data_IF_059387127098
#
_entry.id   IF_059387127098
#
_cell.length_a   1.000
_cell.length_b   1.000
_cell.length_c   1.000
_cell.angle_alpha   90.00
_cell.angle_beta   90.00
_cell.angle_gamma   90.00
#
_symmetry.space_group_name_H-M   'P 1'
#
loop_
_entity.id
_entity.type
_entity.pdbx_description
1 polymer ?
#
# COMPACT_ATOMS: atom_id res chain seq x y z
N UNK A 1 16.05 0.75 25.15
CA UNK A 1 16.17 -0.71 25.33
C UNK A 1 15.74 -0.43 23.44
N UNK A 2 15.88 -1.85 22.94
CA UNK A 2 15.66 -2.36 21.85
C UNK A 2 14.38 -3.47 21.67
N UNK A 3 13.20 -3.04 21.29
CA UNK A 3 11.71 -4.12 21.86
C UNK A 3 11.62 -4.57 20.36
N UNK A 4 10.96 -5.50 20.17
CA UNK A 4 10.45 -5.98 18.70
C UNK A 4 8.80 -6.08 18.80
N UNK A 5 8.20 -5.17 18.00
CA UNK A 5 6.58 -4.96 18.20
C UNK A 5 6.06 -5.89 16.59
N UNK A 6 5.43 -7.05 17.39
CA UNK A 6 4.57 -7.33 16.12
C UNK A 6 3.24 -6.15 15.19
N UNK A 7 3.63 -6.12 13.79
CA UNK A 7 3.13 -5.48 13.54
C UNK A 7 2.49 -5.77 12.24
N UNK A 8 2.68 -6.39 10.97
CA UNK A 8 1.96 -7.10 10.24
C UNK A 8 1.45 -8.58 9.95
N UNK A 9 0.24 -8.83 10.45
CA UNK A 9 -0.44 -9.92 9.91
C UNK A 9 -0.01 -11.27 8.97
N UNK A 10 0.06 -12.35 9.18
CA UNK A 10 0.45 -12.81 7.67
C UNK A 10 -0.61 -13.30 6.75
N UNK A 11 -1.42 -12.64 6.40
CA UNK A 11 -2.41 -12.47 5.82
C UNK A 11 -1.70 -11.14 4.63
N UNK A 12 -1.65 -10.09 5.56
CA UNK A 12 -0.87 -8.89 4.84
C UNK A 12 0.13 -9.22 4.40
N UNK A 13 0.74 -9.57 4.96
CA UNK A 13 2.27 -9.90 4.40
C UNK A 13 2.39 -10.88 2.87
N UNK A 14 1.04 -11.88 2.98
CA UNK A 14 1.24 -12.72 1.87
C UNK A 14 0.59 -12.06 0.69
N UNK A 15 -0.72 -11.58 0.72
CA UNK A 15 -1.38 -10.51 0.05
C UNK A 15 -0.57 -9.19 -0.48
N UNK A 16 0.14 -8.48 0.09
CA UNK A 16 1.39 -7.30 -0.05
C UNK A 16 2.48 -8.28 -0.78
N UNK A 17 3.03 -9.16 -0.88
CA UNK A 17 4.21 -10.29 -1.74
C UNK A 17 3.43 -10.35 -3.02
N UNK A 18 1.97 -10.74 -2.92
CA UNK A 18 1.54 -11.45 -4.19
C UNK A 18 1.26 -10.22 -4.87
N UNK A 19 0.98 -9.02 -4.30
CA UNK A 19 0.56 -7.65 -5.15
C UNK A 19 2.04 -7.15 -5.41
N UNK A 20 3.14 -7.35 -4.94
CA UNK A 20 4.39 -6.90 -5.62
C UNK A 20 4.39 -7.51 -6.92
N UNK A 21 4.98 -8.80 -6.67
CA UNK A 21 5.03 -9.67 -7.66
C UNK A 21 4.15 -9.27 -9.18
N UNK A 22 2.90 -9.15 -8.66
CA UNK A 22 1.92 -8.78 -9.97
C UNK A 22 2.08 -7.86 -10.55
N UNK A 23 2.24 -6.51 -9.66
CA UNK A 23 2.35 -5.16 -9.97
C UNK A 23 3.20 -5.33 -11.12
N UNK A 24 4.73 -5.97 -10.66
CA UNK A 24 6.07 -6.00 -11.34
C UNK A 24 5.85 -6.61 -12.91
N UNK A 25 4.87 -7.60 -13.14
CA UNK A 25 4.97 -8.22 -14.45
C UNK A 25 3.80 -7.64 -15.14
N UNK A 26 2.53 -7.25 -14.45
CA UNK A 26 1.64 -6.37 -14.97
C UNK A 26 2.22 -5.16 -15.72
N UNK A 27 2.89 -4.42 -14.92
CA UNK A 27 3.52 -3.40 -15.55
C UNK A 27 4.55 -3.14 -16.77
N UNK A 28 5.07 -4.67 -16.55
CA UNK A 28 6.02 -4.91 -17.91
C UNK A 28 5.60 -5.41 -18.88
N UNK A 29 4.43 -6.35 -18.60
CA UNK A 29 3.58 -6.85 -19.98
C UNK A 29 2.93 -5.87 -20.52
N UNK A 30 2.22 -5.20 -19.52
CA UNK A 30 1.67 -3.63 -20.24
C UNK A 30 2.41 -3.00 -20.78
N UNK A 31 3.28 -2.71 -21.25
CA UNK A 31 4.82 -1.94 -22.28
C UNK A 31 4.79 -2.52 -22.97
N UNK A 32 4.62 -3.93 -22.83
CA UNK A 32 4.72 -5.27 -24.05
C UNK A 32 3.46 -5.05 -25.21
N UNK A 33 2.47 -5.04 -24.41
CA UNK A 33 1.10 -4.40 -25.30
C UNK A 33 1.05 -3.33 -25.52
N UNK A 34 1.82 -2.06 -24.94
CA UNK A 34 1.63 -0.81 -25.44
C UNK A 34 2.62 -0.60 -26.97
N UNK A 35 3.95 -1.20 -26.89
CA UNK A 35 4.86 -1.98 -28.20
C UNK A 35 4.28 -1.75 -29.52
N UNK A 36 3.32 -3.07 -29.28
CA UNK A 36 2.44 -3.40 -30.57
C UNK A 36 1.70 -2.04 -31.17
N UNK A 37 1.17 -0.68 -30.69
CA UNK A 37 0.58 0.52 -30.72
C UNK A 37 1.04 1.29 -29.95
N UNK A 38 2.09 2.03 -30.48
CA UNK A 38 2.58 3.09 -29.25
C UNK A 38 2.41 4.36 -29.48
N UNK A 39 0.70 4.62 -29.61
CA UNK A 39 0.16 5.91 -29.80
C UNK A 39 -1.41 6.03 -28.79
N UNK A 40 -1.21 6.97 -28.08
CA UNK A 40 -3.00 6.88 -26.88
C UNK A 40 -3.20 8.43 -27.61
N UNK A 41 -4.51 8.29 -27.90
CA UNK A 41 -5.55 8.86 -28.70
C UNK A 41 -6.69 9.61 -27.45
N UNK A 42 -7.71 9.65 -27.86
CA UNK A 42 -8.99 10.11 -27.22
C UNK A 42 -9.98 9.36 -28.60
N UNK A 43 -11.43 8.55 -28.18
CA UNK A 43 -12.59 8.58 -28.76
C UNK A 43 -12.58 6.98 -29.27
N UNK A 44 -13.10 6.66 -30.06
CA UNK A 44 -13.61 4.94 -30.19
C UNK A 44 -12.37 4.94 -31.58
N UNK A 45 -11.84 5.34 -31.91
CA UNK A 45 -11.14 4.70 -33.50
C UNK A 45 -9.71 5.33 -33.30
N UNK A 46 -9.00 4.29 -34.02
CA UNK A 46 -7.45 4.59 -33.45
C UNK A 46 -6.84 5.26 -34.59
N UNK A 47 -6.71 6.42 -34.25
CA UNK A 47 -6.47 8.01 -35.74
C UNK A 47 -5.17 8.27 -35.29
N UNK A 48 -3.49 7.44 -35.36
CA UNK A 48 -2.19 8.18 -35.31
C UNK A 48 -1.68 9.68 -35.34
N UNK A 49 -2.99 9.63 -36.38
CA UNK A 49 -2.80 11.72 -36.33
C UNK A 49 -3.48 12.50 -35.23
N UNK A 50 -4.42 11.91 -34.42
CA UNK A 50 -5.09 12.47 -33.78
C UNK A 50 -4.32 11.94 -32.05
N UNK A 51 -3.21 11.34 -31.82
CA UNK A 51 -2.57 11.11 -30.83
C UNK A 51 -1.98 11.97 -30.08
N UNK A 52 -2.77 12.20 -28.94
CA UNK A 52 -1.85 13.57 -27.81
C UNK A 52 -0.58 13.02 -27.37
N UNK A 53 -0.10 11.27 -27.22
CA UNK A 53 0.79 10.86 -27.04
C UNK A 53 1.32 9.82 -28.12
N UNK A 54 2.59 9.85 -28.56
CA UNK A 54 3.24 8.75 -29.83
C UNK A 54 4.51 8.52 -28.99
N UNK A 55 4.99 7.16 -29.60
CA UNK A 55 6.15 7.20 -28.92
C UNK A 55 6.51 5.71 -30.62
N UNK A 56 7.85 6.54 -31.43
CA UNK A 56 7.63 6.06 -32.92
C UNK A 56 9.48 5.94 -33.35
N UNK A 57 9.93 5.42 -34.40
CA UNK A 57 10.99 5.26 -35.18
C UNK A 57 10.42 6.35 -36.34
N UNK A 58 11.41 7.14 -37.15
CA UNK A 58 11.57 7.13 -38.25
C UNK A 58 12.82 7.54 -38.18
N UNK A 59 13.22 7.22 -40.18
CA UNK A 59 13.80 7.56 -40.47
C UNK A 59 14.47 9.36 -41.31
N UNK A 60 15.88 9.54 -40.47
CA UNK A 60 16.10 11.28 -40.44
C UNK A 60 17.30 10.46 -41.02
N UNK A 61 17.97 11.51 -42.17
CA UNK A 61 19.22 11.57 -42.96
C UNK A 61 19.85 10.13 -42.93
N UNK A 62 19.36 8.84 -43.15
CA UNK A 62 19.49 8.04 -43.57
C UNK A 62 19.33 7.00 -42.44
N UNK A 63 19.36 7.69 -41.03
CA UNK A 63 19.44 6.76 -39.71
C UNK A 63 18.39 6.65 -39.10
N UNK A 64 17.89 5.62 -38.41
CA UNK A 64 16.42 5.25 -37.76
C UNK A 64 16.81 5.87 -35.80
N UNK A 65 15.90 6.80 -35.92
CA UNK A 65 15.77 7.76 -34.37
C UNK A 65 14.34 7.52 -34.19
N UNK A 66 14.70 7.60 -32.97
CA UNK A 66 13.56 7.46 -31.89
C UNK A 66 12.70 8.54 -31.37
N UNK A 67 11.53 9.10 -31.40
CA UNK A 67 10.65 9.96 -31.32
C UNK A 67 10.06 9.55 -30.15
N UNK A 68 9.75 10.49 -29.27
CA UNK A 68 8.48 10.85 -28.54
C UNK A 68 7.53 11.97 -28.23
N UNK A 69 6.71 12.02 -28.95
CA UNK A 69 5.47 13.41 -29.28
C UNK A 69 4.66 13.28 -27.81
N UNK A 70 4.33 14.40 -27.86
CA UNK A 70 3.54 14.58 -26.62
C UNK A 70 2.87 16.42 -26.62
N UNK A 71 1.63 16.13 -27.07
CA UNK A 71 0.71 17.25 -27.47
C UNK A 71 1.37 18.13 -28.87
N UNK A 72 1.88 17.10 -29.68
CA UNK A 72 2.31 17.86 -30.91
C UNK A 72 4.00 17.99 -30.88
N UNK A 73 4.65 17.84 -29.64
CA UNK A 73 6.04 18.38 -29.23
C UNK A 73 6.66 17.08 -29.18
N UNK A 74 7.57 17.53 -30.38
CA UNK A 74 8.27 15.97 -30.77
C UNK A 74 9.91 16.18 -29.74
N UNK A 75 10.21 15.29 -28.90
CA UNK A 75 11.80 15.58 -28.50
C UNK A 75 12.46 13.53 -29.44
N UNK A 76 13.74 14.22 -29.57
CA UNK A 76 14.24 12.48 -29.93
C UNK A 76 14.83 12.16 -28.49
N UNK A 77 14.30 10.36 -29.19
CA UNK A 77 14.54 9.82 -27.99
C UNK A 77 15.66 8.55 -27.82
N UNK A 78 15.99 8.36 -29.20
CA UNK A 78 16.62 7.30 -29.68
C UNK A 78 17.91 7.12 -28.91
N UNK A 79 17.33 5.26 -28.76
CA UNK A 79 18.19 4.53 -27.75
C UNK A 79 17.67 4.35 -26.47
N UNK A 80 16.70 5.12 -26.15
CA UNK A 80 15.85 4.59 -25.05
C UNK A 80 14.58 4.23 -25.23
N UNK A 81 14.01 5.35 -26.25
CA UNK A 81 13.08 5.13 -26.78
C UNK A 81 12.51 5.30 -27.95
N UNK A 82 11.81 4.50 -28.52
CA UNK A 82 11.02 4.05 -30.27
C UNK A 82 12.25 3.67 -31.14
N UNK A 83 13.22 3.69 -30.27
CA UNK A 83 14.58 2.81 -31.40
C UNK A 83 15.32 1.97 -30.12
N UNK A 84 15.53 0.69 -30.16
CA UNK A 84 16.43 -0.11 -29.42
C UNK A 84 17.85 -0.63 -30.44
N UNK A 85 18.91 -0.14 -29.74
CA UNK A 85 20.08 -0.52 -30.14
C UNK A 85 20.29 -2.08 -30.02
N UNK A 86 20.39 -2.75 -30.84
CA UNK A 86 20.79 -4.52 -30.84
C UNK A 86 21.96 -4.47 -31.12
N UNK A 87 22.62 -5.95 -31.32
CA UNK A 87 23.73 -6.59 -31.89
C UNK A 87 23.02 -6.58 -33.46
N UNK A 88 22.15 -7.15 -33.69
CA UNK A 88 22.10 -6.68 -35.34
C UNK A 88 21.49 -5.45 -36.29
N UNK A 89 21.21 -4.17 -35.03
CA UNK A 89 21.34 -2.74 -35.54
C UNK A 89 20.08 -1.96 -35.27
N UNK A 90 19.61 -0.99 -35.36
CA UNK A 90 18.14 -0.21 -34.84
C UNK A 90 17.22 -0.62 -34.77
N UNK A 91 16.40 -1.60 -33.93
CA UNK A 91 15.03 -2.19 -34.10
C UNK A 91 14.17 -1.42 -33.27
N UNK A 92 13.31 -0.98 -34.21
CA UNK A 92 11.96 0.13 -34.01
C UNK A 92 10.96 -0.62 -32.58
N UNK A 93 10.88 0.08 -31.78
CA UNK A 93 10.07 -0.22 -30.32
C UNK A 93 10.01 0.91 -29.41
N UNK A 94 9.01 1.08 -28.70
CA UNK A 94 8.70 1.90 -27.92
C UNK A 94 9.33 2.03 -26.91
N UNK A 95 9.05 0.95 -26.33
CA UNK A 95 9.95 0.41 -24.86
C UNK A 95 11.19 -0.80 -25.09
N UNK A 96 12.05 -0.66 -24.25
CA UNK A 96 13.51 -1.39 -24.57
C UNK A 96 13.04 -2.87 -24.15
N UNK A 97 13.44 -3.75 -24.39
CA UNK A 97 13.47 -5.33 -23.89
C UNK A 97 13.47 -5.51 -22.82
N UNK A 98 14.74 -5.23 -22.32
CA UNK A 98 14.95 -5.07 -20.68
C UNK A 98 14.12 -4.55 -19.88
N UNK A 99 12.72 -3.51 -20.05
CA UNK A 99 11.74 -2.82 -19.52
C UNK A 99 10.49 -3.96 -19.82
N UNK A 100 10.87 -5.21 -20.89
CA UNK A 100 9.31 -5.70 -21.35
C UNK A 100 9.16 -6.87 -20.89
N UNK A 101 7.99 -7.89 -20.47
CA UNK A 101 7.80 -9.16 -20.24
C UNK A 101 7.17 -9.69 -21.38
N UNK A 102 7.34 -10.07 -22.47
CA UNK A 102 8.33 -10.72 -22.47
C UNK A 102 9.47 -10.09 -23.40
N UNK A 103 10.44 -10.35 -22.88
CA UNK A 103 11.68 -8.89 -23.21
C UNK A 103 11.56 -9.19 -25.10
N UNK A 104 11.44 -9.91 -26.06
CA UNK A 104 11.36 -10.51 -27.27
C UNK A 104 9.97 -9.47 -27.69
N UNK A 105 10.04 -9.06 -28.52
CA UNK A 105 8.56 -8.38 -29.51
C UNK A 105 8.10 -9.54 -29.35
N UNK A 106 6.62 -9.51 -28.57
CA UNK A 106 5.68 -10.88 -28.36
C UNK A 106 4.39 -10.63 -27.83
N UNK A 107 3.56 -9.83 -28.88
CA UNK A 107 2.24 -8.90 -28.02
C UNK A 107 1.29 -10.14 -27.64
N UNK A 108 0.83 -11.28 -28.39
CA UNK A 108 0.30 -12.39 -27.84
C UNK A 108 1.05 -13.12 -26.82
N UNK A 109 2.24 -13.27 -26.64
CA UNK A 109 3.09 -13.31 -25.27
C UNK A 109 2.49 -12.44 -23.74
N UNK A 110 2.78 -11.02 -24.12
CA UNK A 110 2.79 -9.57 -23.62
C UNK A 110 1.26 -10.30 -22.43
N UNK A 111 0.01 -9.88 -23.92
CA UNK A 111 -1.50 -10.77 -23.41
C UNK A 111 -1.51 -11.53 -22.31
N UNK A 112 -0.97 -13.00 -22.78
CA UNK A 112 -1.13 -13.81 -21.58
C UNK A 112 -0.52 -13.49 -20.38
N UNK A 113 0.52 -12.77 -20.49
CA UNK A 113 1.18 -12.97 -18.89
C UNK A 113 0.46 -11.71 -18.02
N UNK A 114 -0.03 -10.53 -18.72
CA UNK A 114 -0.93 -9.64 -18.43
C UNK A 114 -2.41 -9.99 -17.20
N UNK A 115 -3.09 -10.76 -18.59
CA UNK A 115 -4.28 -11.07 -18.05
C UNK A 115 -4.13 -12.70 -16.98
N UNK A 116 -3.14 -13.06 -16.85
CA UNK A 116 -2.57 -14.44 -15.70
C UNK A 116 -2.40 -13.42 -14.54
N UNK A 117 -2.03 -12.38 -14.54
CA UNK A 117 -1.64 -11.59 -13.36
C UNK A 117 -2.57 -10.56 -12.85
N UNK A 118 -3.06 -10.39 -14.00
CA UNK A 118 -4.45 -8.97 -13.70
C UNK A 118 -5.17 -10.16 -13.07
N UNK A 119 -6.05 -11.16 -13.60
CA UNK A 119 -6.80 -11.74 -12.47
C UNK A 119 -6.04 -12.36 -10.83
N UNK A 120 -4.79 -12.51 -10.64
CA UNK A 120 -4.07 -13.20 -9.89
C UNK A 120 -4.24 -11.82 -8.66
N UNK A 121 -4.10 -10.60 -9.09
CA UNK A 121 -4.16 -9.10 -8.75
C UNK A 121 -5.63 -8.89 -7.93
N UNK A 122 -6.65 -9.18 -9.37
CA UNK A 122 -7.77 -8.96 -8.47
C UNK A 122 -8.35 -10.18 -7.65
N UNK A 123 -8.24 -10.85 -7.54
CA UNK A 123 -8.33 -12.45 -6.77
C UNK A 123 -7.90 -11.72 -5.04
N UNK A 124 -6.55 -11.62 -5.64
CA UNK A 124 -5.60 -11.01 -4.14
C UNK A 124 -6.57 -9.99 -3.76
N UNK A 125 -6.91 -8.64 -4.34
CA UNK A 125 -7.34 -8.12 -4.10
C UNK A 125 -8.39 -8.09 -3.23
N UNK A 126 -9.92 -8.84 -3.88
CA UNK A 126 -11.31 -8.94 -3.72
C UNK A 126 -10.67 -9.92 -2.30
N UNK A 127 -10.15 -10.94 -2.19
CA UNK A 127 -10.00 -11.75 -0.88
C UNK A 127 -9.45 -10.60 0.18
N UNK A 128 -8.44 -10.17 0.17
CA UNK A 128 -7.91 -8.92 1.05
C UNK A 128 -9.04 -7.96 1.76
N UNK A 129 -9.65 -7.47 0.86
CA UNK A 129 -10.90 -6.44 0.88
C UNK A 129 -11.87 -7.17 1.77
N UNK A 130 -12.45 -8.79 1.63
CA UNK A 130 -13.46 -8.80 2.33
C UNK A 130 -13.02 -9.26 3.56
N UNK A 131 -11.65 -10.33 3.43
CA UNK A 131 -10.77 -10.47 4.88
C UNK A 131 -10.75 -9.24 5.89
N UNK A 132 -10.83 -8.04 5.46
CA UNK A 132 -10.34 -6.42 6.80
C UNK A 132 -11.81 -6.20 6.47
N UNK A 133 -12.83 -6.45 5.76
CA UNK A 133 -14.20 -6.02 5.84
C UNK A 133 -14.86 -6.71 6.95
N UNK A 134 -14.75 -8.32 7.33
CA UNK A 134 -15.13 -8.84 8.02
C UNK A 134 -14.42 -8.94 9.60
N UNK A 135 -13.27 -8.29 9.51
CA UNK A 135 -12.57 -7.87 10.66
C UNK A 135 -13.09 -6.43 11.22
N UNK A 136 -13.37 -6.22 10.45
CA UNK A 136 -13.94 -4.22 10.75
C UNK A 136 -12.08 -2.96 10.47
N UNK A 137 -11.18 -3.96 9.74
CA UNK A 137 -10.41 -3.26 9.86
C UNK A 137 -10.32 -2.34 8.56
N UNK A 138 -11.36 -2.11 7.91
CA UNK A 138 -11.73 -1.15 6.71
C UNK A 138 -11.08 0.44 7.28
N UNK A 139 -11.75 0.72 8.44
CA UNK A 139 -12.11 2.25 9.37
C UNK A 139 -10.25 2.49 9.98
N UNK A 140 -9.55 1.65 9.79
CA UNK A 140 -8.53 2.28 10.24
C UNK A 140 -7.24 2.48 9.58
N UNK A 141 -7.21 2.48 8.32
CA UNK A 141 -6.62 2.68 6.84
C UNK A 141 -7.05 3.62 5.99
N UNK A 142 -8.71 3.28 5.95
CA UNK A 142 -9.22 4.69 5.02
C UNK A 142 -9.28 6.32 5.52
N UNK A 143 -8.86 6.95 4.85
CA UNK A 143 -9.86 8.33 4.89
C UNK A 143 -11.22 8.78 5.27
N UNK A 144 -10.96 9.54 6.70
CA UNK A 144 -11.94 9.88 7.92
C UNK A 144 -12.29 11.29 6.91
N UNK A 145 -13.65 11.47 7.39
CA UNK A 145 -13.74 13.40 6.82
C UNK A 145 -12.98 14.41 8.21
N UNK A 146 -12.80 13.97 9.32
CA UNK A 146 -11.36 14.46 9.97
C UNK A 146 -10.01 14.36 9.82
N UNK A 147 -9.71 13.28 9.28
CA UNK A 147 -8.22 13.12 8.45
C UNK A 147 -8.24 14.45 7.41
N UNK A 148 -9.21 14.53 6.20
CA UNK A 148 -9.04 15.12 5.56
C UNK A 148 -9.10 16.58 5.93
N UNK A 149 -9.82 16.85 6.96
CA UNK A 149 -9.41 18.14 7.07
C UNK A 149 -7.53 18.46 7.63
N UNK A 150 -6.83 17.45 7.64
CA UNK A 150 -5.50 17.85 8.38
C UNK A 150 -4.63 17.17 6.99
N UNK A 151 -5.50 17.05 5.51
CA UNK A 151 -4.59 16.85 5.01
C UNK A 151 -3.65 18.49 4.19
N UNK A 152 -4.06 19.21 4.12
CA UNK A 152 -3.74 20.78 3.48
C UNK A 152 -2.53 21.18 4.94
N UNK A 153 -2.87 21.41 6.18
CA UNK A 153 -1.73 21.31 7.04
C UNK A 153 -0.42 20.41 6.79
N UNK A 154 -0.73 19.54 6.29
CA UNK A 154 0.25 18.19 6.47
C UNK A 154 0.94 18.62 5.07
N UNK A 155 0.54 18.94 4.40
CA UNK A 155 1.54 19.01 2.67
C UNK A 155 2.44 20.30 3.37
N UNK A 156 1.79 21.49 4.08
CA UNK A 156 2.51 22.81 4.15
C UNK A 156 3.56 22.41 5.35
N UNK A 157 3.52 21.38 6.47
CA UNK A 157 4.40 20.40 6.94
C UNK A 157 6.09 20.15 6.02
N UNK A 158 5.20 19.49 5.13
CA UNK A 158 5.95 18.21 4.52
C UNK A 158 6.76 19.43 3.41
N UNK A 159 6.30 20.69 2.74
CA UNK A 159 6.85 21.80 2.20
C UNK A 159 7.65 22.46 3.10
N UNK A 160 7.79 22.49 4.64
CA UNK A 160 8.37 23.25 5.61
C UNK A 160 7.65 24.56 5.83
N UNK A 161 6.75 24.69 5.48
CA UNK A 161 5.64 25.86 5.80
C UNK A 161 5.30 25.59 7.15
N UNK A 162 5.19 24.66 8.11
CA UNK A 162 4.85 24.61 8.69
C UNK A 162 5.81 23.99 9.76
N UNK A 163 6.06 24.03 10.95
CA UNK A 163 6.85 23.43 12.08
C UNK A 163 6.48 22.42 12.51
N UNK A 164 5.20 22.26 12.71
CA UNK A 164 4.75 21.11 13.64
C UNK A 164 3.55 19.75 12.71
N UNK A 165 4.13 18.62 13.10
CA UNK A 165 3.32 17.86 12.60
C UNK A 165 1.81 17.90 12.98
N UNK A 166 0.78 17.94 12.17
CA UNK A 166 -0.61 17.44 12.31
C UNK A 166 -0.95 16.33 12.83
N UNK A 167 0.29 15.24 13.06
CA UNK A 167 0.00 13.66 12.72
C UNK A 167 -0.78 13.16 13.75
N UNK A 168 -1.69 13.30 14.10
CA UNK A 168 -2.59 12.37 15.72
C UNK A 168 -3.04 11.02 15.57
N UNK A 169 -1.95 10.00 14.64
CA UNK A 169 -2.57 8.80 14.66
C UNK A 169 -1.52 7.89 14.00
N UNK A 170 -1.42 6.46 14.12
CA UNK A 170 -0.18 5.70 13.43
C UNK A 170 -0.28 5.83 12.04
N UNK A 171 -0.85 6.70 11.61
CA UNK A 171 -0.84 7.01 9.85
C UNK A 171 -1.14 8.42 9.97
N UNK A 172 -0.47 8.82 8.35
CA UNK A 172 -0.42 9.86 8.40
C UNK A 172 -1.54 10.57 7.45
N UNK A 173 -2.19 11.67 7.85
CA UNK A 173 -3.19 11.92 6.68
C UNK A 173 -3.26 11.67 5.17
N UNK A 174 -1.88 12.18 4.94
CA UNK A 174 -1.60 11.78 3.12
C UNK A 174 -1.06 10.17 2.87
N UNK A 175 -1.18 9.81 3.86
CA UNK A 175 -0.71 8.28 3.68
C UNK A 175 -2.39 7.78 3.34
N UNK A 176 -2.81 8.21 4.60
CA UNK A 176 -4.54 7.72 4.54
C UNK A 176 -5.17 8.18 3.36
N UNK A 177 -5.04 9.38 2.95
CA UNK A 177 -5.63 10.15 1.46
C UNK A 177 -4.65 9.11 0.13
N UNK A 178 -3.48 8.70 0.20
CA UNK A 178 -2.87 8.03 -0.81
C UNK A 178 -3.64 6.09 -0.61
N UNK A 179 -3.79 5.78 0.12
CA UNK A 179 -4.28 4.26 0.61
C UNK A 179 -5.27 4.34 0.17
N UNK A 180 -6.27 5.08 0.49
CA UNK A 180 -7.87 5.48 -0.33
C UNK A 180 -8.21 5.52 -1.66
N UNK A 181 -7.01 6.48 -2.20
CA UNK A 181 -7.14 7.02 -3.49
C UNK A 181 -7.06 5.72 -4.63
N UNK A 182 -5.81 4.77 -3.32
CA UNK A 182 -5.38 3.84 -4.70
C UNK A 182 -6.13 2.84 -4.20
N UNK A 183 -6.99 2.38 -3.44
CA UNK A 183 -7.31 1.47 -2.83
C UNK A 183 -8.82 1.39 -3.38
N UNK A 184 -9.48 2.29 -3.53
CA UNK A 184 -11.39 2.74 -3.63
C UNK A 184 -11.34 3.38 -4.77
N UNK A 185 -10.02 4.05 -5.75
CA UNK A 185 -9.99 4.47 -6.96
C UNK A 185 -10.11 4.51 -7.83
N UNK A 186 -8.29 4.53 -7.73
CA UNK A 186 -7.18 4.31 -8.71
C UNK A 186 -7.07 2.91 -8.99
N UNK A 187 -7.15 1.70 -8.05
CA UNK A 187 -7.38 0.35 -9.15
C UNK A 187 -8.69 -0.04 -9.31
N UNK A 188 -9.76 0.20 -8.67
CA UNK A 188 -10.77 -0.23 -9.33
C UNK A 188 -11.02 0.71 -11.17
N UNK A 189 -10.71 1.75 -10.97
CA UNK A 189 -10.79 2.42 -12.21
C UNK A 189 -9.67 1.82 -13.19
N UNK A 190 -8.53 1.14 -13.25
CA UNK A 190 -7.29 0.42 -13.90
C UNK A 190 -8.22 -0.49 -14.14
N UNK A 191 -8.95 -1.68 -13.58
CA UNK A 191 -9.60 -2.63 -13.39
C UNK A 191 -10.88 -2.62 -13.99
N UNK A 192 -11.56 -1.40 -14.46
CA UNK A 192 -12.55 -1.26 -15.61
C UNK A 192 -12.40 -0.71 -16.44
N UNK A 193 -11.32 0.08 -16.83
CA UNK A 193 -10.56 0.55 -18.05
C UNK A 193 -9.82 -0.78 -18.73
N UNK A 194 -9.71 -1.80 -17.88
CA UNK A 194 -9.46 -3.31 -18.59
C UNK A 194 -9.92 -4.01 -18.64
N UNK A 195 -10.57 -4.09 -18.24
CA UNK A 195 -12.26 -4.84 -18.85
C UNK A 195 -12.61 -4.67 -19.94
N UNK A 196 -12.65 -3.03 -20.56
CA UNK A 196 -13.70 -2.09 -21.34
C UNK A 196 -12.42 -2.48 -22.68
N UNK A 197 -11.51 -3.16 -22.47
CA UNK A 197 -10.57 -3.05 -23.24
C UNK A 197 -10.99 -4.77 -24.32
N UNK A 198 -10.84 -5.71 -23.01
CA UNK A 198 -11.32 -7.08 -22.99
C UNK A 198 -12.25 -7.58 -23.91
N UNK A 199 -11.78 -8.02 -25.65
CA UNK A 199 -13.46 -8.44 -26.13
C UNK A 199 -14.03 -9.32 -25.81
N UNK A 200 -13.44 -10.51 -24.74
CA UNK A 200 -14.33 -11.21 -24.07
C UNK A 200 -15.56 -10.34 -23.07
N UNK A 201 -15.07 -9.68 -22.72
CA UNK A 201 -16.06 -9.23 -21.57
C UNK A 201 -16.88 -8.14 -22.32
N UNK A 202 -16.67 -7.57 -23.17
CA UNK A 202 -17.65 -6.81 -24.00
C UNK A 202 -18.77 -7.64 -24.22
N UNK A 203 -18.88 -8.78 -24.58
CA UNK A 203 -19.84 -9.25 -24.52
C UNK A 203 -20.79 -9.56 -23.44
N UNK A 204 -20.36 -9.16 -22.58
CA UNK A 204 -21.24 -9.16 -20.61
C UNK A 204 -21.48 -8.12 -20.20
N UNK A 205 -20.25 -6.66 -21.22
CA UNK A 205 -20.78 -5.31 -20.41
C UNK A 205 -20.10 -4.66 -21.63
N UNK A 206 -21.00 -4.76 -22.37
CA UNK A 206 -20.78 -3.82 -23.75
C UNK A 206 -21.33 -2.01 -23.61
N UNK A 207 -21.98 -1.40 -22.57
CA UNK A 207 -21.88 -0.69 -22.19
C UNK A 207 -20.44 0.28 -21.62
N UNK A 208 -19.45 -0.31 -21.41
CA UNK A 208 -18.53 -0.44 -20.09
C UNK A 208 -17.40 0.48 -21.05
N UNK A 209 -17.41 0.28 -22.60
CA UNK A 209 -16.19 0.90 -23.17
C UNK A 209 -17.00 2.16 -23.78
N UNK A 210 -17.93 2.41 -24.06
CA UNK A 210 -19.14 3.78 -23.99
C UNK A 210 -19.41 4.47 -22.68
N UNK A 211 -18.88 4.01 -21.67
CA UNK A 211 -18.55 5.04 -20.52
C UNK A 211 -17.52 5.36 -20.31
N UNK A 212 -16.33 4.98 -20.83
CA UNK A 212 -14.75 5.70 -20.91
C UNK A 212 -14.65 6.50 -22.38
N UNK A 213 -15.74 6.77 -22.74
CA UNK A 213 -15.59 7.24 -24.74
C UNK A 213 -15.05 6.70 -25.58
N UNK A 214 -14.53 5.02 -25.30
CA UNK A 214 -14.90 4.49 -26.58
C UNK A 214 -13.66 3.14 -25.98
N UNK A 215 -13.08 2.24 -27.10
CA UNK A 215 -12.02 1.36 -26.41
C UNK A 215 -10.88 2.39 -26.39
N UNK A 216 -10.21 3.03 -27.14
CA UNK A 216 -9.18 3.76 -27.58
C UNK A 216 -9.03 5.04 -26.20
N UNK A 217 -9.95 5.32 -25.52
CA UNK A 217 -10.57 6.43 -24.72
C UNK A 217 -9.95 5.68 -23.19
N UNK A 218 -10.61 4.46 -23.49
CA UNK A 218 -10.19 3.59 -22.36
C UNK A 218 -8.94 3.08 -22.10
N UNK A 219 -8.02 2.64 -23.36
CA UNK A 219 -6.75 2.18 -23.02
C UNK A 219 -6.23 3.20 -23.19
N UNK A 220 -6.52 4.77 -23.53
CA UNK A 220 -5.14 6.19 -22.40
C UNK A 220 -5.70 6.02 -21.60
N UNK A 221 -6.81 5.82 -21.21
CA UNK A 221 -7.26 6.21 -19.86
C UNK A 221 -6.23 5.01 -18.77
N UNK A 222 -6.51 3.69 -18.84
CA UNK A 222 -5.61 2.16 -18.78
C UNK A 222 -4.17 3.08 -18.23
N UNK A 223 -3.16 3.26 -19.44
CA UNK A 223 -2.20 3.47 -19.34
C UNK A 223 -1.37 5.09 -18.53
N UNK A 224 -2.45 6.00 -18.60
CA UNK A 224 -2.18 6.79 -17.85
C UNK A 224 -2.58 6.37 -16.34
N UNK A 225 -3.59 5.83 -15.70
CA UNK A 225 -3.72 5.02 -14.68
C UNK A 225 -2.12 4.03 -14.03
N UNK A 226 -1.88 3.58 -15.09
CA UNK A 226 -0.77 2.84 -15.37
C UNK A 226 0.34 3.49 -14.67
N UNK A 227 0.89 4.64 -15.54
CA UNK A 227 1.87 5.03 -15.13
C UNK A 227 1.57 5.74 -13.43
N UNK A 228 0.60 6.71 -12.94
CA UNK A 228 0.10 7.06 -11.88
C UNK A 228 0.03 6.14 -10.63
N UNK A 229 0.00 4.50 -11.21
CA UNK A 229 0.26 3.91 -10.17
C UNK A 229 1.58 3.53 -9.96
N UNK A 230 2.05 3.10 -11.54
CA UNK A 230 3.89 3.69 -11.24
C UNK A 230 4.27 4.39 -10.53
N UNK A 231 4.17 5.24 -10.49
CA UNK A 231 4.60 6.71 -9.80
C UNK A 231 4.49 6.41 -8.37
N UNK A 232 3.32 6.18 -7.56
CA UNK A 232 3.11 5.94 -6.59
C UNK A 232 4.31 5.00 -6.03
N UNK A 233 4.07 3.49 -6.78
CA UNK A 233 4.75 2.53 -6.22
C UNK A 233 6.70 3.17 -5.78
N UNK A 234 6.55 4.07 -6.49
CA UNK A 234 8.16 4.60 -6.51
C UNK A 234 8.33 5.29 -5.70
N UNK A 235 7.26 6.09 -5.56
CA UNK A 235 7.68 7.00 -4.34
C UNK A 235 7.38 6.34 -2.91
N UNK A 236 6.13 5.22 -2.77
CA UNK A 236 6.22 4.13 -1.64
C UNK A 236 7.50 3.86 -1.93
N UNK A 237 7.88 2.97 -2.12
CA UNK A 237 8.96 2.33 -1.80
C UNK A 237 10.72 3.44 -1.61
N UNK A 238 10.59 4.63 -2.50
CA UNK A 238 11.44 5.51 -1.77
C UNK A 238 11.20 6.05 -0.62
N UNK A 239 9.52 6.12 0.43
CA UNK A 239 9.96 6.48 1.30
C UNK A 239 10.43 5.13 2.35
N UNK A 240 10.18 3.88 1.71
CA UNK A 240 10.64 2.86 2.23
C UNK A 240 12.13 2.84 2.58
N UNK A 241 12.69 3.24 1.46
CA UNK A 241 14.58 3.40 1.63
C UNK A 241 15.07 4.54 2.64
N UNK A 242 14.24 5.80 2.75
CA UNK A 242 14.48 6.82 3.69
C UNK A 242 14.02 6.54 4.99
N UNK A 243 12.90 5.87 5.41
CA UNK A 243 12.60 5.98 6.80
C UNK A 243 13.70 4.65 7.18
N UNK A 244 13.98 4.02 6.80
CA UNK A 244 14.56 2.25 7.57
C UNK A 244 14.44 1.38 6.56
N UNK A 245 14.54 1.06 5.39
CA UNK A 245 14.67 -0.11 4.73
C UNK A 245 14.64 -1.20 5.58
N UNK A 246 15.82 -1.62 5.98
CA UNK A 246 16.02 -3.00 6.91
C UNK A 246 15.10 -3.14 7.68
N UNK A 247 14.41 -1.82 8.63
CA UNK A 247 13.43 -2.24 9.33
C UNK A 247 12.01 -2.51 8.79
N UNK A 248 11.54 -1.60 7.86
CA UNK A 248 10.11 -1.51 7.15
C UNK A 248 10.22 -2.88 6.26
N UNK A 249 11.36 -3.49 5.57
CA UNK A 249 11.43 -5.17 5.19
C UNK A 249 11.31 -6.20 6.17
N UNK A 250 12.13 -5.92 7.27
CA UNK A 250 11.93 -6.59 7.96
C UNK A 250 10.32 -7.05 8.45
N UNK A 251 9.45 -6.28 8.87
CA UNK A 251 8.55 -5.77 8.77
C UNK A 251 7.46 -6.34 8.63
N UNK A 252 7.72 -6.24 7.01
CA UNK A 252 6.54 -7.06 6.29
C UNK A 252 7.39 -8.36 5.10
N UNK A 253 8.15 -8.94 5.62
CA UNK A 253 8.98 -10.35 5.71
C UNK A 253 8.27 -10.99 7.21
N UNK A 254 9.26 -10.83 8.08
CA UNK A 254 8.59 -11.77 8.94
C UNK A 254 7.46 -11.33 10.13
N UNK A 255 6.60 -9.98 9.86
CA UNK A 255 5.83 -9.35 10.64
C UNK A 255 6.46 -8.89 11.74
N UNK A 256 7.53 -8.63 12.30
CA UNK A 256 8.39 -8.07 13.50
C UNK A 256 8.80 -6.64 13.03
N UNK A 257 8.88 -5.73 14.01
CA UNK A 257 9.05 -3.84 13.94
C UNK A 257 10.10 -4.09 14.84
N UNK A 258 10.97 -3.42 14.71
CA UNK A 258 12.39 -2.61 15.78
C UNK A 258 11.55 -2.09 16.27
N UNK A 259 11.58 -1.23 17.37
CA UNK A 259 11.68 0.12 17.86
C UNK A 259 12.32 0.69 19.17
N UNK A 260 13.04 1.70 18.59
CA UNK A 260 13.92 2.39 19.90
C UNK A 260 12.87 2.53 20.95
N UNK A 261 13.01 2.02 22.04
CA UNK A 261 12.02 2.60 23.28
C UNK A 261 13.04 3.54 23.82
N UNK A 262 12.44 4.97 24.12
CA UNK A 262 13.01 6.32 24.82
C UNK A 262 13.01 5.53 26.06
N UNK A 263 13.78 5.68 27.07
CA UNK A 263 14.20 5.20 28.54
C UNK A 263 12.83 6.49 29.45
N UNK A 264 12.28 5.52 30.30
CA UNK A 264 11.27 6.51 31.10
C UNK A 264 12.69 7.44 31.83
N UNK A 265 11.95 8.47 31.96
CA UNK A 265 12.49 9.44 32.49
C UNK A 265 12.98 8.49 34.01
N UNK A 266 14.06 8.20 34.48
CA UNK A 266 14.80 7.78 36.13
C UNK A 266 13.76 8.85 36.93
N UNK A 267 12.32 7.73 37.91
CA UNK A 267 11.81 8.67 38.57
C UNK A 267 13.24 8.84 39.73
N UNK A 268 13.54 10.39 40.12
CA UNK A 268 14.71 10.34 41.08
C UNK A 268 14.10 9.58 42.25
N UNK A 269 14.90 8.55 42.54
CA UNK A 269 15.29 7.51 43.31
C UNK A 269 14.81 8.97 44.69
N UNK A 270 13.74 8.69 45.50
CA UNK A 270 13.51 9.27 46.73
C UNK A 270 14.43 9.71 47.30
N UNK A 271 15.07 10.52 48.00
CA UNK A 271 16.19 11.07 48.65
C UNK A 271 15.86 9.75 49.70
N UNK A 272 17.11 9.30 50.73
CA UNK A 272 16.85 8.85 51.98
C UNK A 272 16.39 9.29 52.59
N UNK A 273 15.14 9.16 53.47
CA UNK A 273 14.56 9.61 54.65
C UNK A 273 15.40 10.44 55.41
N UNK A 274 15.21 11.58 55.72
CA UNK A 274 15.91 12.28 57.17
C UNK A 274 15.33 11.98 58.44
N UNK A 275 16.11 11.30 59.23
CA UNK A 275 15.75 10.58 60.13
C UNK A 275 15.60 12.08 61.09
N UNK A 276 13.79 12.11 61.22
CA UNK A 276 13.48 13.00 62.13
C UNK A 276 13.67 12.58 63.80
N UNK A 277 14.32 13.01 63.80
CA UNK A 277 14.53 13.15 65.65
C UNK A 277 13.58 13.53 66.72
N UNK A 278 13.50 12.53 67.33
CA UNK A 278 12.43 12.76 68.22
C UNK A 278 12.52 13.17 69.62
N UNK A 279 12.91 14.83 69.48
CA UNK A 279 12.88 15.77 70.55
C UNK A 279 12.77 17.01 70.61
N UNK A 280 11.32 17.57 69.88
CA UNK A 280 10.55 18.77 70.12
C UNK A 280 9.01 18.72 69.83
N UNK A 281 7.99 18.16 70.28
CA UNK A 281 6.82 18.52 70.54
C UNK A 281 5.90 18.09 71.87
N UNK A 282 6.45 18.64 72.84
CA UNK A 282 5.38 18.24 74.06
C UNK A 282 5.91 20.11 74.53
N UNK A 283 4.82 20.70 73.95
CA UNK A 283 4.50 22.01 75.16
C UNK A 283 3.66 23.26 73.54
N UNK A 284 2.55 22.70 74.01
CA UNK A 284 1.11 23.34 74.08
C UNK A 284 -0.30 23.00 73.74
N UNK A 285 -1.21 23.07 75.10
CA UNK A 285 -2.41 22.37 74.71
C UNK A 285 -2.75 23.89 74.82
N UNK A 286 -3.95 24.36 74.01
CA UNK A 286 -5.30 24.58 74.49
C UNK A 286 -5.31 26.39 74.14
N UNK A 287 -6.11 26.78 73.48
CA UNK A 287 -7.63 27.47 73.42
C UNK A 287 -8.54 27.64 72.42
N UNK A 288 -9.91 27.07 72.45
CA UNK A 288 -10.96 27.90 72.14
C UNK A 288 -10.89 28.25 70.96
N UNK A 289 -12.71 28.84 70.25
CA UNK A 289 -13.93 27.89 70.74
C UNK A 289 -15.00 27.74 69.34
N UNK A 290 -15.91 27.33 68.89
CA UNK A 290 -17.12 27.21 68.21
C UNK A 290 -17.26 28.44 67.03
N UNK A 291 -18.28 27.60 66.31
CA UNK A 291 -19.38 27.85 65.43
C UNK A 291 -19.44 27.82 64.08
N UNK A 292 -20.74 26.72 63.70
CA UNK A 292 -21.42 27.08 62.52
C UNK A 292 -21.42 26.77 61.59
N UNK A 293 -22.38 25.29 61.39
CA UNK A 293 -22.46 24.81 60.61
C UNK A 293 -23.01 24.53 58.59
N UNK A 294 -23.17 23.35 58.38
CA UNK A 294 -23.94 22.98 56.81
C UNK A 294 -23.17 22.89 55.49
N UNK A 295 -22.76 21.98 54.64
CA UNK A 295 -23.85 20.95 53.74
C UNK A 295 -23.17 19.96 53.26
N UNK A 296 -23.96 19.31 52.83
CA UNK A 296 -23.64 17.73 52.48
C UNK A 296 -23.57 17.34 50.81
N UNK A 297 -22.48 17.13 50.78
CA UNK A 297 -23.05 15.99 49.42
C UNK A 297 -21.43 14.94 49.61
N UNK A 298 -21.98 13.86 49.51
CA UNK A 298 -21.53 12.41 48.70
C UNK A 298 -20.04 12.66 48.37
N UNK A 299 -18.96 11.26 48.35
CA UNK A 299 -18.07 10.71 47.43
C UNK A 299 -18.79 9.37 46.71
N UNK A 300 -17.85 9.09 46.00
CA UNK A 300 -17.05 8.10 45.77
C UNK A 300 -16.24 7.94 44.32
N UNK A 301 -15.29 6.76 45.63
CA UNK A 301 -14.45 6.24 44.99
C UNK A 301 -13.88 5.66 43.77
N UNK A 302 -12.51 6.70 43.27
CA UNK A 302 -11.77 5.71 42.36
C UNK A 302 -11.28 4.66 41.96
N UNK A 303 -12.17 4.24 41.10
CA UNK A 303 -11.75 2.51 40.71
C UNK A 303 -10.71 2.81 40.07
N UNK A 304 -9.85 1.77 40.63
CA UNK A 304 -8.16 1.11 40.50
C UNK A 304 -8.19 0.34 39.26
N UNK A 305 -7.86 1.09 37.37
CA UNK A 305 -7.74 -0.18 36.74
C UNK A 305 -6.34 -0.68 37.17
N UNK A 306 -6.79 -1.67 37.20
CA UNK A 306 -6.05 -3.11 36.58
C UNK A 306 -5.00 -3.28 35.62
N UNK A 307 -3.71 -3.66 35.22
CA UNK A 307 -3.44 -4.11 33.78
C UNK A 307 -3.65 -5.14 33.21
N UNK A 308 -4.51 -5.70 32.38
CA UNK A 308 -4.75 -6.94 31.55
C UNK A 308 -3.14 -7.41 31.39
N UNK A 309 -3.21 -8.74 31.65
CA UNK A 309 -2.29 -9.74 31.21
C UNK A 309 -2.60 -10.61 30.24
N UNK A 310 -1.76 -10.64 29.39
CA UNK A 310 -1.73 -11.61 28.09
C UNK A 310 -2.10 -12.48 28.70
N UNK A 311 -2.76 -13.82 27.72
CA UNK A 311 -3.63 -15.26 27.63
C UNK A 311 -2.30 -15.98 27.63
N UNK A 312 -1.81 -16.87 28.87
CA UNK A 312 -0.66 -17.77 28.26
C UNK A 312 -1.70 -19.54 28.24
N UNK A 313 -1.77 -19.77 26.33
CA UNK A 313 -1.75 -20.89 26.95
C UNK A 313 -1.00 -21.77 26.50
N UNK A 314 -0.27 -22.64 26.97
CA UNK A 314 0.41 -24.21 26.31
C UNK A 314 0.24 -25.05 27.47
N UNK A 315 -0.14 -26.76 27.04
CA UNK A 315 1.00 -27.32 26.40
C UNK A 315 0.20 -28.30 25.59
N UNK A 316 1.37 -29.10 25.11
CA UNK A 316 1.65 -30.30 24.27
C UNK A 316 1.15 -31.49 25.41
N UNK A 317 0.69 -32.25 24.53
CA UNK A 317 0.52 -33.52 25.74
C UNK A 317 0.13 -34.67 24.18
N UNK A 318 1.41 -35.76 24.23
CA UNK A 318 1.52 -36.55 24.01
C UNK A 318 0.73 -37.85 24.31
N UNK A 319 0.49 -38.56 23.55
CA UNK A 319 -0.01 -40.35 24.15
C UNK A 319 -0.33 -41.00 23.06
N UNK A 320 0.14 -42.37 23.19
CA UNK A 320 0.46 -43.52 22.15
C UNK A 320 0.19 -44.49 22.82
N UNK A 321 -0.90 -45.45 22.44
CA UNK A 321 -0.88 -46.94 22.59
C UNK A 321 -2.11 -47.36 21.94
N UNK A 322 -2.62 -48.41 21.17
CA UNK A 322 -2.55 -49.75 21.35
C UNK A 322 -4.25 -50.16 21.20
N UNK A 323 -5.24 -51.07 20.77
CA UNK A 323 -5.14 -52.32 19.82
C UNK A 323 -6.46 -52.52 19.64
N UNK A 324 -6.62 -52.77 18.32
CA UNK A 324 -7.09 -54.22 17.52
C UNK A 324 -8.01 -53.94 16.50
N UNK A 325 -7.54 -54.22 15.39
CA UNK A 325 -8.28 -55.33 15.03
C UNK A 325 -9.42 -55.32 14.52
N UNK A 326 -10.31 -55.17 13.50
CA UNK A 326 -11.18 -56.60 12.61
C UNK A 326 -11.13 -56.15 11.48
N UNK A 327 -11.76 -57.24 10.71
CA UNK A 327 -11.37 -57.64 9.06
C UNK A 327 -12.36 -56.77 8.46
N UNK A 328 -12.46 -56.71 6.83
CA UNK A 328 -13.56 -57.27 6.10
C UNK A 328 -14.53 -56.54 5.21
N UNK A 329 -14.05 -56.78 3.53
CA UNK A 329 -14.82 -56.37 2.49
C UNK A 329 -14.86 -55.07 1.66
N UNK A 330 -14.39 -55.19 0.85
CA UNK A 330 -15.18 -55.84 -0.76
C UNK A 330 -15.81 -54.80 -1.52
N UNK A 331 -15.53 -54.33 -2.63
CA UNK A 331 -16.15 -54.49 -3.98
C UNK A 331 -16.25 -52.85 -4.77
N UNK A 332 -15.60 -53.37 -5.72
CA UNK A 332 -15.73 -53.23 -7.05
C UNK A 332 -16.27 -51.86 -7.03
N UNK A 333 -15.63 -50.54 -8.55
CA UNK A 333 -15.71 -50.57 -9.70
C UNK A 333 -15.48 -48.70 -9.79
#
# INVERSE_FOLDING_TARGET
MISLVYRHNRITRLTHWVNALSLVILFMSGLQIFNAYPNLHWGSKAEPDEAFFSIYAANDEGAIRGYTQIFGLRAETTGFLGVQQTEMGPFPRAFPSWLTIPGFFWLAGGRRWHFFFAWVFVANGVLYFFFNLANGHLRKFLLTPRDARELFPMILYYLRLRRESPQLGEYNPLQKAAYTGIFLLLTPLIIFSGMAMSPQLDVAFNSLPAAFGGRQSARSIHFVLTFLFALFTFGHIFMVITTGAVNNMRSIITGWYREKTAVPPEIPKAAPEEATNPSSVQAEATSENAGTETAQAETPRRESLEPMTPPNDAPVQTSRAETAEESGKDGEK
#
